data_IF_201665209337
#
_entry.id   IF_201665209337
#
_cell.length_a   1.000
_cell.length_b   1.000
_cell.length_c   1.000
_cell.angle_alpha   90.00
_cell.angle_beta   90.00
_cell.angle_gamma   90.00
#
_symmetry.space_group_name_H-M   'P 1'
#
loop_
_entity.id
_entity.type
_entity.pdbx_description
1 polymer ?
#
# COMPACT_ATOMS: atom_id res chain seq x y z
N UNK A 1 24.20 -5.46 -8.53
CA UNK A 1 23.89 -6.12 -7.47
C UNK A 1 22.64 -6.68 -7.50
N UNK A 2 21.85 -7.47 -7.58
CA UNK A 2 20.51 -7.58 -8.63
C UNK A 2 20.16 -7.62 -6.97
N UNK A 3 18.93 -7.07 -6.99
CA UNK A 3 17.94 -7.64 -5.67
C UNK A 3 16.91 -8.64 -6.10
N UNK A 4 16.86 -9.27 -5.26
CA UNK A 4 16.10 -10.56 -5.78
C UNK A 4 14.64 -10.53 -5.32
N UNK A 5 14.21 -9.74 -5.88
CA UNK A 5 12.28 -9.61 -6.25
C UNK A 5 11.85 -10.80 -5.74
N UNK A 6 11.20 -11.59 -4.73
CA UNK A 6 10.94 -12.90 -4.72
C UNK A 6 9.30 -13.02 -5.03
N UNK A 7 9.09 -13.50 -6.19
CA UNK A 7 7.76 -13.71 -6.18
C UNK A 7 6.86 -15.43 -5.47
N UNK A 8 6.63 -14.69 -4.30
CA UNK A 8 5.62 -15.65 -3.58
C UNK A 8 4.74 -16.55 -4.28
N UNK A 9 4.78 -17.85 -4.43
CA UNK A 9 3.53 -18.69 -5.24
C UNK A 9 3.37 -19.65 -4.19
N UNK A 10 3.92 -20.13 -3.17
CA UNK A 10 3.89 -21.28 -2.18
C UNK A 10 5.20 -21.31 -1.25
N UNK A 11 5.32 -20.27 -0.81
CA UNK A 11 6.54 -19.99 -0.02
C UNK A 11 5.85 -19.53 1.89
N UNK A 12 4.38 -19.82 1.87
CA UNK A 12 4.15 -19.84 3.39
C UNK A 12 5.33 -20.80 4.51
N UNK A 13 5.51 -22.17 3.63
CA UNK A 13 6.90 -22.67 4.84
C UNK A 13 8.03 -22.44 4.33
N UNK A 14 8.49 -21.65 3.49
CA UNK A 14 10.15 -21.95 3.30
C UNK A 14 10.53 -21.09 3.82
N UNK A 15 9.99 -19.32 4.09
CA UNK A 15 10.62 -18.07 4.44
C UNK A 15 10.71 -17.84 6.02
N UNK A 16 10.72 -18.32 6.94
CA UNK A 16 10.62 -18.31 8.51
C UNK A 16 12.39 -18.49 8.71
N UNK A 17 13.36 -18.11 7.55
CA UNK A 17 14.56 -18.16 7.90
C UNK A 17 15.56 -17.40 7.17
N UNK A 18 15.82 -16.16 6.90
CA UNK A 18 16.78 -15.12 6.00
C UNK A 18 16.27 -13.62 7.01
N UNK A 19 16.68 -13.71 8.08
CA UNK A 19 16.92 -11.90 8.82
C UNK A 19 17.38 -10.95 7.62
N UNK A 20 17.43 -11.43 6.59
CA UNK A 20 18.38 -9.91 5.85
C UNK A 20 17.14 -9.93 4.74
N UNK A 21 16.24 -10.05 4.76
CA UNK A 21 15.24 -10.16 3.64
C UNK A 21 14.61 -8.26 3.80
N UNK A 22 15.08 -7.58 2.39
CA UNK A 22 14.79 -6.22 2.45
C UNK A 22 13.70 -6.07 1.49
N UNK A 23 13.43 -6.66 1.03
CA UNK A 23 12.58 -6.41 0.08
C UNK A 23 10.41 -7.56 0.30
N UNK A 24 9.42 -7.37 0.37
CA UNK A 24 8.51 -8.19 0.88
C UNK A 24 7.71 -7.65 -0.18
N UNK A 25 7.41 -8.86 -1.26
CA UNK A 25 5.94 -8.50 -2.07
C UNK A 25 5.15 -9.37 -1.90
N UNK A 26 3.74 -8.76 -1.52
CA UNK A 26 2.57 -10.07 -1.77
C UNK A 26 1.02 -9.42 -2.28
N UNK A 27 0.36 -10.31 -3.41
CA UNK A 27 -0.43 -9.83 -3.85
C UNK A 27 -1.92 -10.80 -3.62
N UNK A 28 -3.16 -10.66 -3.64
CA UNK A 28 -4.27 -11.31 -3.35
C UNK A 28 -4.30 -12.50 -3.62
N UNK A 29 -4.25 -12.40 -5.17
CA UNK A 29 -4.56 -14.03 -6.10
C UNK A 29 -3.77 -14.66 -6.00
N UNK A 30 -2.47 -14.33 -5.00
CA UNK A 30 -1.21 -15.46 -4.60
C UNK A 30 -1.55 -15.63 -3.30
N UNK A 31 -2.31 -14.88 -2.23
CA UNK A 31 -2.55 -14.81 -1.12
C UNK A 31 -3.91 -14.94 -0.17
N UNK A 32 -4.28 -16.16 0.31
CA UNK A 32 -5.50 -16.12 0.84
C UNK A 32 -5.57 -15.95 2.63
N UNK A 33 -4.78 -15.21 2.79
CA UNK A 33 -4.71 -15.44 4.56
C UNK A 33 -4.21 -13.71 4.92
N UNK A 34 -4.02 -13.68 5.92
CA UNK A 34 -3.69 -11.92 6.49
C UNK A 34 -2.23 -11.77 6.69
N UNK A 35 -1.28 -10.78 6.95
CA UNK A 35 0.25 -10.66 7.51
C UNK A 35 -0.21 -10.65 9.00
N UNK A 36 0.86 -11.89 9.06
CA UNK A 36 0.70 -11.83 10.70
C UNK A 36 1.64 -11.28 11.15
N UNK A 37 1.45 -10.25 12.24
CA UNK A 37 2.31 -9.08 13.11
C UNK A 37 3.24 -10.02 13.50
N UNK A 38 3.22 -11.50 13.92
CA UNK A 38 4.78 -12.12 13.78
C UNK A 38 5.50 -12.02 12.97
N UNK A 39 4.65 -12.68 11.87
CA UNK A 39 5.83 -12.44 10.22
C UNK A 39 6.96 -11.10 10.55
N UNK A 40 6.23 -9.91 10.70
CA UNK A 40 6.43 -9.01 10.27
C UNK A 40 7.55 -8.70 11.42
N UNK A 41 7.31 -8.65 12.67
CA UNK A 41 8.62 -9.14 13.23
C UNK A 41 9.90 -9.60 13.44
N UNK A 42 9.76 -10.78 12.32
CA UNK A 42 11.35 -11.29 12.04
C UNK A 42 12.14 -10.73 10.79
N UNK A 43 11.59 -9.57 10.00
CA UNK A 43 12.23 -8.73 9.40
C UNK A 43 12.88 -7.20 9.55
N UNK A 44 13.58 -7.56 10.06
CA UNK A 44 14.54 -5.76 10.99
C UNK A 44 14.96 -5.47 9.85
N UNK A 45 15.40 -6.39 8.74
CA UNK A 45 16.03 -5.39 7.66
C UNK A 45 14.86 -4.97 6.47
N UNK A 46 13.98 -4.99 6.54
CA UNK A 46 12.79 -5.17 5.85
C UNK A 46 12.94 -3.30 5.41
N UNK A 47 13.62 -3.24 3.86
CA UNK A 47 13.36 -1.90 3.28
C UNK A 47 11.79 -1.24 2.22
N UNK A 48 11.59 -2.68 1.93
CA UNK A 48 10.04 -2.13 0.80
C UNK A 48 8.87 -3.40 1.34
N UNK A 49 8.06 -2.76 1.54
CA UNK A 49 6.48 -3.42 1.54
C UNK A 49 5.72 -3.69 0.47
N UNK A 50 5.44 -4.62 -0.21
CA UNK A 50 4.31 -3.78 -1.14
C UNK A 50 3.17 -4.98 -1.21
N UNK A 51 2.48 -4.47 -0.77
CA UNK A 51 1.07 -5.13 -0.97
C UNK A 51 0.07 -4.75 -2.15
N UNK A 52 -0.44 -5.68 -2.75
CA UNK A 52 -1.33 -5.60 -3.81
C UNK A 52 -2.79 -6.68 -3.56
N UNK A 53 -4.06 -5.41 -4.06
CA UNK A 53 -5.07 -6.15 -3.64
C UNK A 53 -5.51 -6.51 -1.87
N UNK A 54 -4.37 -6.71 -1.11
CA UNK A 54 -4.60 -6.58 0.19
C UNK A 54 -4.88 -5.08 1.23
N UNK A 55 -5.58 -5.76 1.81
CA UNK A 55 -5.88 -4.65 2.95
C UNK A 55 -4.98 -5.31 3.89
N UNK A 56 -4.10 -4.01 4.65
CA UNK A 56 -3.31 -3.49 5.91
C UNK A 56 -4.24 -3.17 7.24
N UNK A 57 -4.13 -3.31 8.01
CA UNK A 57 -4.07 -3.35 9.67
C UNK A 57 -3.60 -1.90 10.38
N UNK A 58 -4.62 -1.36 11.08
CA UNK A 58 -3.21 -0.86 11.94
C UNK A 58 -2.58 -1.53 12.94
N UNK A 59 -3.05 -2.49 13.41
CA UNK A 59 -1.84 -3.42 14.07
C UNK A 59 -0.79 -3.71 13.35
N UNK A 60 -1.25 -3.95 12.09
CA UNK A 60 0.26 -4.57 10.53
C UNK A 60 0.89 -3.21 10.67
N UNK A 61 0.49 -2.29 10.40
CA UNK A 61 0.85 -0.81 10.36
C UNK A 61 2.23 -0.41 11.49
N UNK A 62 1.74 -0.59 12.97
CA UNK A 62 2.14 -0.48 13.83
C UNK A 62 3.65 -1.09 14.34
N UNK A 63 3.18 -2.40 13.88
CA UNK A 63 4.06 -4.02 13.68
C UNK A 63 5.11 -3.37 12.72
N UNK A 64 4.93 -3.05 11.95
CA UNK A 64 5.74 -2.39 11.22
C UNK A 64 6.83 -1.36 11.20
N UNK A 65 6.33 -0.33 11.97
CA UNK A 65 6.44 0.54 12.48
C UNK A 65 7.51 0.15 13.51
N UNK A 66 7.36 -0.71 14.37
CA UNK A 66 8.15 -1.07 15.68
C UNK A 66 9.48 -1.69 15.32
N UNK A 67 8.78 -2.58 14.30
CA UNK A 67 10.08 -4.20 14.06
C UNK A 67 10.65 -3.90 12.37
N UNK A 68 10.23 -2.92 11.66
CA UNK A 68 11.08 -2.99 10.21
C UNK A 68 11.55 -1.18 10.08
N UNK A 69 12.57 -0.89 11.48
CA UNK A 69 12.69 0.25 11.02
C UNK A 69 14.33 1.13 9.73
N UNK A 70 14.42 -0.13 8.86
CA UNK A 70 14.66 0.06 7.71
C UNK A 70 13.78 0.34 7.09
N UNK A 71 12.34 0.60 6.73
CA UNK A 71 11.15 0.51 6.10
C UNK A 71 11.55 1.89 5.14
N UNK A 72 11.50 1.49 3.78
CA UNK A 72 11.79 3.37 2.93
C UNK A 72 10.91 2.88 2.42
N UNK A 73 9.61 2.54 1.74
CA UNK A 73 8.76 1.73 0.67
C UNK A 73 7.68 0.97 1.19
N UNK A 74 6.63 2.02 1.42
CA UNK A 74 5.32 1.08 1.55
C UNK A 74 4.26 1.14 0.25
N UNK A 75 4.19 0.10 -0.08
CA UNK A 75 2.94 -0.21 -1.33
C UNK A 75 1.50 -1.04 -0.61
N UNK A 76 0.82 -0.39 -0.53
CA UNK A 76 -0.75 -0.58 -0.09
C UNK A 76 -1.77 -0.49 -1.06
N UNK A 77 -2.14 -1.18 -2.17
CA UNK A 77 -2.43 -0.57 -3.19
C UNK A 77 -3.89 -1.44 -3.26
N UNK A 78 -4.69 -1.04 -3.63
CA UNK A 78 -6.16 -1.71 -4.43
C UNK A 78 -6.99 -0.67 -5.27
N UNK A 79 -7.48 -1.24 -5.84
CA UNK A 79 -8.78 -0.78 -6.83
C UNK A 79 -9.37 0.10 -5.88
N UNK A 80 -9.66 1.57 -6.31
CA UNK A 80 -10.55 2.75 -5.98
C UNK A 80 -11.90 2.49 -6.61
N UNK A 81 -12.77 2.38 -6.09
CA UNK A 81 -13.83 2.77 -6.26
C UNK A 81 -14.74 4.24 -6.21
N UNK A 82 -15.13 4.40 -7.43
CA UNK A 82 -16.34 5.58 -7.25
C UNK A 82 -16.98 6.06 -6.91
N UNK A 83 -17.51 6.57 -6.30
CA UNK A 83 -19.06 6.53 -5.26
C UNK A 83 -18.81 5.59 -3.70
N UNK A 84 -18.04 5.35 -3.81
CA UNK A 84 -17.63 4.59 -2.62
C UNK A 84 -18.25 5.25 -1.26
N UNK A 85 -19.07 4.91 -0.44
CA UNK A 85 -19.47 5.90 0.57
C UNK A 85 -18.87 5.53 1.77
N UNK A 86 -17.87 5.05 2.04
CA UNK A 86 -16.74 4.61 3.08
C UNK A 86 -15.76 5.22 3.16
N UNK A 87 -15.10 6.43 3.88
CA UNK A 87 -14.33 7.22 4.09
C UNK A 87 -13.60 5.87 5.37
N UNK A 88 -12.64 6.67 5.76
CA UNK A 88 -11.35 5.91 6.71
C UNK A 88 -10.15 6.55 6.68
N UNK A 89 -9.79 7.50 7.84
CA UNK A 89 -8.73 7.66 7.95
C UNK A 89 -7.53 6.52 8.75
N UNK A 90 -8.37 5.82 9.25
CA UNK A 90 -7.30 4.99 10.26
C UNK A 90 -6.02 4.61 9.88
N UNK A 91 -6.00 3.77 8.39
CA UNK A 91 -4.45 3.73 7.81
C UNK A 91 -3.78 4.71 7.56
N UNK A 92 -4.57 5.67 7.64
CA UNK A 92 -3.32 7.00 7.42
C UNK A 92 -2.95 7.21 8.60
N UNK A 93 -3.92 7.84 9.67
CA UNK A 93 -3.23 7.62 10.77
C UNK A 93 -2.71 7.36 11.34
N UNK A 94 -2.60 5.90 11.39
CA UNK A 94 -1.45 4.68 11.55
C UNK A 94 -0.13 4.84 11.11
N UNK A 95 -0.04 5.28 9.68
CA UNK A 95 1.06 5.50 8.71
C UNK A 95 1.85 6.66 9.30
N UNK A 96 1.63 7.89 9.06
CA UNK A 96 1.50 9.02 9.51
C UNK A 96 2.25 9.36 11.35
N UNK A 97 1.82 7.75 12.10
CA UNK A 97 1.98 8.30 13.37
C UNK A 97 3.02 6.83 13.85
N UNK A 98 3.16 6.21 12.81
CA UNK A 98 4.72 4.53 13.07
C UNK A 98 5.37 4.59 12.11
N UNK A 99 5.22 5.29 10.63
CA UNK A 99 6.30 4.95 9.62
C UNK A 99 6.83 6.43 9.36
N UNK A 100 7.51 7.48 10.24
CA UNK A 100 7.81 8.73 9.92
C UNK A 100 9.23 8.84 9.14
N UNK A 101 9.92 7.72 8.81
CA UNK A 101 11.04 7.42 8.01
C UNK A 101 10.93 7.39 6.84
N UNK A 102 9.46 6.74 6.42
CA UNK A 102 9.18 6.36 5.07
C UNK A 102 10.00 7.67 3.99
N UNK A 103 9.93 7.18 2.68
CA UNK A 103 10.16 7.91 1.56
C UNK A 103 9.51 8.01 0.31
N UNK A 104 9.01 6.48 0.04
CA UNK A 104 7.86 5.98 -1.16
C UNK A 104 6.35 5.57 -0.12
N UNK A 105 5.66 6.14 -0.89
CA UNK A 105 4.51 6.00 -0.50
C UNK A 105 3.26 6.05 -1.67
N UNK A 106 3.25 4.31 -1.89
CA UNK A 106 1.82 4.84 -2.51
C UNK A 106 0.48 3.79 -1.95
N UNK A 107 -0.71 4.44 -2.29
CA UNK A 107 -2.14 4.08 -1.56
C UNK A 107 -2.74 4.42 -2.63
N UNK A 108 -2.28 3.83 -3.88
CA UNK A 108 -3.50 3.53 -4.64
C UNK A 108 -4.98 2.81 -4.11
N UNK A 109 -6.04 3.86 -4.49
CA UNK A 109 -7.15 3.40 -4.48
C UNK A 109 -7.81 3.11 -2.66
N UNK A 110 -7.07 3.86 -1.85
CA UNK A 110 -7.13 4.57 -0.34
C UNK A 110 -8.19 4.98 -0.06
N UNK A 111 -9.38 4.82 0.77
CA UNK A 111 -10.40 5.78 0.82
C UNK A 111 -10.69 7.15 2.34
N UNK A 112 -9.35 6.94 2.33
CA UNK A 112 -8.49 8.28 3.12
C UNK A 112 -9.57 9.55 2.26
N UNK A 113 -9.28 10.51 3.85
CA UNK A 113 -9.62 11.75 2.94
C UNK A 113 -8.88 12.85 3.35
N UNK A 114 -8.96 14.28 3.13
CA UNK A 114 -7.90 15.13 3.56
C UNK A 114 -7.39 14.99 4.94
N UNK A 115 -8.15 14.82 6.22
CA UNK A 115 -7.89 14.34 7.16
C UNK A 115 -6.67 13.31 7.18
N UNK A 116 -6.68 12.17 6.95
CA UNK A 116 -5.36 11.36 6.59
C UNK A 116 -4.43 11.84 6.09
N UNK A 117 -4.22 12.37 4.71
CA UNK A 117 -3.49 12.80 3.79
C UNK A 117 -2.55 14.02 4.79
N UNK A 118 -3.27 14.92 5.46
CA UNK A 118 -2.72 15.85 6.54
C UNK A 118 -1.87 15.58 7.29
N UNK A 119 -2.29 14.16 8.03
CA UNK A 119 -1.20 13.82 9.04
C UNK A 119 -0.52 13.09 8.21
N UNK A 120 -0.43 12.20 7.09
CA UNK A 120 1.10 11.91 6.28
C UNK A 120 1.81 12.84 6.57
N UNK A 121 1.42 14.24 5.71
CA UNK A 121 2.07 15.35 5.30
C UNK A 121 3.40 16.07 6.39
N UNK A 122 2.04 16.15 7.55
CA UNK A 122 2.73 16.11 9.02
C UNK A 122 3.53 15.73 9.53
N UNK A 123 3.71 14.27 9.60
CA UNK A 123 4.67 13.54 10.38
C UNK A 123 5.52 12.92 9.47
N UNK A 124 5.38 12.51 8.50
CA UNK A 124 6.12 11.71 7.08
C UNK A 124 7.01 12.96 6.72
N UNK A 125 7.86 13.47 7.29
CA UNK A 125 8.87 14.93 6.59
C UNK A 125 9.80 14.37 5.46
N UNK A 126 10.23 12.75 5.82
CA UNK A 126 11.16 12.50 4.61
C UNK A 126 10.55 12.14 3.15
N UNK A 127 9.01 11.69 3.00
CA UNK A 127 8.31 11.65 1.78
C UNK A 127 8.52 12.07 1.08
N UNK A 128 9.65 11.33 -0.01
CA UNK A 128 9.79 12.38 -1.66
C UNK A 128 8.92 11.64 -2.29
N UNK A 129 8.03 10.56 -2.59
CA UNK A 129 7.17 9.73 -3.44
C UNK A 129 5.80 9.51 -2.94
N UNK A 130 4.55 10.42 -3.42
CA UNK A 130 3.20 9.95 -3.06
C UNK A 130 2.49 9.09 -4.40
N UNK A 131 1.81 8.38 -4.38
CA UNK A 131 0.78 8.24 -5.03
C UNK A 131 -0.35 7.55 -4.46
N UNK A 132 -1.38 8.56 -4.85
CA UNK A 132 -2.87 8.78 -4.74
C UNK A 132 -3.78 8.30 -5.66
N UNK A 133 -3.11 8.01 -6.49
CA UNK A 133 -4.50 7.44 -7.85
C UNK A 133 -5.25 6.64 -7.11
N UNK A 134 -6.38 6.88 -7.54
CA UNK A 134 -7.50 6.01 -7.68
C UNK A 134 -8.01 6.48 -5.82
N UNK A 135 -7.59 7.17 -5.11
CA UNK A 135 -7.71 8.17 -3.82
C UNK A 135 -9.44 8.93 -4.13
N UNK A 136 -9.87 8.75 -4.31
CA UNK A 136 -11.39 9.51 -5.06
C UNK A 136 -11.88 10.16 -3.94
N UNK A 137 -11.09 10.09 -2.63
CA UNK A 137 -11.90 10.76 -1.16
C UNK A 137 -11.46 11.99 -0.73
N UNK A 138 -10.39 11.84 -1.58
CA UNK A 138 -9.12 13.44 -1.73
C UNK A 138 -9.59 14.40 -1.99
N UNK A 139 -9.57 15.37 -2.30
CA UNK A 139 -9.76 16.80 -3.01
C UNK A 139 -8.80 17.60 -2.69
N UNK A 140 -7.35 17.72 -3.34
CA UNK A 140 -6.09 18.41 -3.23
C UNK A 140 -6.86 19.96 -3.87
N UNK A 141 -7.77 20.51 -3.64
CA UNK A 141 -8.27 22.50 -3.96
C UNK A 141 -7.42 22.82 -2.82
N UNK A 142 -7.06 24.14 -3.61
CA UNK A 142 -6.62 25.19 -2.52
C UNK A 142 -5.02 24.46 -1.45
N UNK A 143 -4.94 24.67 -0.62
CA UNK A 143 -4.04 24.54 0.52
C UNK A 143 -3.30 23.31 0.68
N UNK A 144 -3.73 21.89 0.32
CA UNK A 144 -3.42 20.69 0.50
C UNK A 144 -2.83 20.39 -0.57
N UNK A 145 -3.22 20.27 -1.72
CA UNK A 145 -2.92 20.42 -3.18
C UNK A 145 -0.89 21.05 -3.30
N UNK A 146 -1.36 22.51 -3.08
CA UNK A 146 0.02 23.43 -2.36
C UNK A 146 1.31 22.70 -1.72
N UNK A 147 0.52 22.35 -0.55
CA UNK A 147 1.66 21.44 0.20
C UNK A 147 1.82 20.41 -0.22
N UNK A 148 1.00 19.10 -0.78
CA UNK A 148 1.60 18.01 -1.61
C UNK A 148 3.07 19.00 -2.73
N UNK A 149 2.44 19.75 -3.58
CA UNK A 149 3.58 20.16 -4.44
C UNK A 149 4.74 20.53 -3.96
N UNK A 150 4.84 21.36 -2.71
CA UNK A 150 5.67 21.80 -2.16
C UNK A 150 6.92 20.51 -1.25
N UNK A 151 6.45 19.53 -0.91
CA UNK A 151 6.87 18.47 -0.20
C UNK A 151 7.35 17.34 -0.74
N UNK A 152 6.78 16.82 -1.48
CA UNK A 152 6.45 15.69 -2.13
C UNK A 152 7.51 16.16 -3.98
N UNK A 153 8.18 15.16 -3.64
CA UNK A 153 8.94 15.50 -5.65
C UNK A 153 8.14 14.60 -6.50
N UNK A 154 7.80 13.51 -6.10
CA UNK A 154 6.65 12.64 -7.24
C UNK A 154 5.42 12.06 -6.86
N UNK A 155 4.73 13.20 -6.91
CA UNK A 155 3.69 13.08 -6.88
C UNK A 155 2.61 12.54 -7.95
N UNK A 156 1.51 11.02 -7.65
CA UNK A 156 0.46 10.93 -8.51
C UNK A 156 -0.45 11.16 -7.95
N UNK A 157 -1.67 12.23 -8.89
CA UNK A 157 -2.70 12.01 -8.56
C UNK A 157 -3.72 11.10 -8.54
N UNK A 158 -5.11 11.94 -8.16
CA UNK A 158 -6.55 10.64 -7.86
C UNK A 158 -6.73 10.40 -9.32
N UNK A 159 -6.87 11.28 -10.10
CA UNK A 159 -7.33 10.80 -11.38
C UNK A 159 -6.28 10.00 -12.50
N UNK A 160 -5.13 10.32 -12.32
CA UNK A 160 -3.82 10.08 -13.15
C UNK A 160 -3.85 8.31 -13.66
N UNK A 161 -3.66 8.37 -14.91
CA UNK A 161 -3.14 6.73 -15.41
C UNK A 161 -2.48 6.05 -14.91
N UNK A 162 -3.31 5.09 -14.78
CA UNK A 162 -2.95 3.25 -14.05
C UNK A 162 -2.15 2.58 -14.65
N UNK A 163 -2.06 3.22 -15.93
CA UNK A 163 -1.35 2.57 -17.17
C UNK A 163 0.03 1.16 -16.55
N UNK A 164 1.07 2.37 -15.21
CA UNK A 164 2.02 1.14 -14.70
C UNK A 164 1.33 0.76 -13.38
N UNK A 165 0.40 0.18 -13.44
CA UNK A 165 0.13 -0.43 -12.35
C UNK A 165 0.09 -1.34 -12.43
N UNK A 166 0.92 -2.81 -12.17
CA UNK A 166 1.11 -4.15 -12.23
C UNK A 166 -0.18 -5.13 -12.46
N UNK A 167 -0.97 -4.93 -11.50
CA UNK A 167 -2.11 -5.59 -11.18
C UNK A 167 -3.29 -5.32 -11.52
N UNK A 168 -3.28 -3.70 -12.68
CA UNK A 168 -4.67 -3.24 -13.63
C UNK A 168 -5.62 -4.73 -13.77
N UNK A 169 -4.89 -5.75 -14.72
CA UNK A 169 -5.45 -6.45 -15.78
C UNK A 169 -6.22 -7.43 -14.82
N UNK A 170 -5.77 -7.68 -14.19
CA UNK A 170 -5.95 -9.46 -13.12
C UNK A 170 -7.55 -9.12 -12.70
N UNK A 171 -8.09 -7.64 -12.29
CA UNK A 171 -9.60 -7.68 -11.83
C UNK A 171 -10.19 -7.52 -12.45
N UNK A 172 -10.56 -7.12 -14.10
CA UNK A 172 -11.03 -7.46 -15.03
C UNK A 172 -11.58 -9.08 -15.38
N UNK A 173 -10.27 -9.60 -15.89
CA UNK A 173 -10.00 -11.38 -15.75
C UNK A 173 -11.27 -11.88 -14.63
N UNK A 174 -11.05 -11.66 -13.47
CA UNK A 174 -11.88 -11.99 -12.43
C UNK A 174 -13.24 -11.94 -12.37
N UNK A 175 -13.33 -10.45 -12.78
CA UNK A 175 -15.39 -10.08 -12.67
C UNK A 175 -15.41 -11.09 -13.58
N UNK A 176 -14.89 -11.13 -15.17
CA UNK A 176 -15.60 -12.57 -16.54
C UNK A 176 -15.70 -13.73 -15.81
N UNK A 177 -15.11 -14.15 -14.39
CA UNK A 177 -14.81 -15.78 -14.25
C UNK A 177 -16.03 -15.55 -12.57
N UNK A 178 -16.14 -14.92 -12.01
CA UNK A 178 -17.18 -14.89 -11.21
C UNK A 178 -18.85 -14.75 -11.64
N UNK A 179 -18.48 -13.89 -12.85
CA UNK A 179 -20.19 -13.96 -13.55
C UNK A 179 -19.98 -15.42 -14.19
N UNK A 180 -19.17 -15.92 -14.73
CA UNK A 180 -19.65 -17.39 -15.37
C UNK A 180 -19.58 -17.99 -14.62
N UNK A 181 -19.98 -18.61 -13.19
CA UNK A 181 -20.26 -19.75 -12.67
C UNK A 181 -21.34 -20.06 -11.98
N UNK A 182 -22.39 -18.88 -12.36
CA UNK A 182 -23.74 -19.02 -12.29
C UNK A 182 -24.00 -19.02 -13.85
N UNK A 183 -24.10 -19.77 -14.94
CA UNK A 183 -24.23 -20.02 -16.44
C UNK A 183 -24.10 -21.58 -16.71
N UNK A 184 -23.75 -22.08 -15.68
CA UNK A 184 -24.16 -24.08 -16.18
C UNK A 184 -24.78 -24.76 -14.58
N UNK A 185 -25.86 -24.70 -14.84
CA UNK A 185 -26.87 -25.24 -13.92
C UNK A 185 -28.01 -26.00 -14.38
#
# INVERSE_FOLDING_TARGET
>A
MHHKAMFLYDCFRLFYRTSELRRLEMAHIFFFGKLTTVALMKFPLLEELNLYEITISIEEVETVGCYCPMLKTLKVNQRGYVGSLTRSDEIAIAIGQNLLGIRHLELIGNKMTNVGLRVILDNCHHLETLDLRECFCIDLKVDLGKQCSKQIKCLKLPNDSLEDYPYLYLTESQYNMTYNVDAYI
#
